data_IF_680066500143
#
_entry.id   IF_680066500143
#
_cell.length_a   1.000
_cell.length_b   1.000
_cell.length_c   1.000
_cell.angle_alpha   90.00
_cell.angle_beta   90.00
_cell.angle_gamma   90.00
#
_symmetry.space_group_name_H-M   'P 1'
#
loop_
_entity.id
_entity.type
_entity.pdbx_description
1 polymer ?
#
# COMPACT_ATOMS: atom_id res chain seq x y z
N UNK A 1 -17.91 3.39 3.79
CA UNK A 1 -16.29 3.82 3.99
C UNK A 1 -16.10 5.03 4.33
N UNK A 2 -15.50 5.19 5.00
CA UNK A 2 -15.18 6.54 5.59
C UNK A 2 -14.64 7.30 4.61
N UNK A 3 -13.97 8.35 4.37
CA UNK A 3 -12.97 9.61 3.92
C UNK A 3 -11.70 9.19 4.73
N UNK A 4 -10.75 8.74 4.00
CA UNK A 4 -9.40 9.08 4.29
C UNK A 4 -8.64 10.43 4.85
N UNK A 5 -8.93 10.73 6.36
CA UNK A 5 -7.92 11.64 6.81
C UNK A 5 -6.51 11.00 7.35
N UNK A 6 -5.83 11.02 6.16
CA UNK A 6 -4.34 10.64 6.71
C UNK A 6 -4.02 9.03 6.48
N UNK A 7 -3.55 8.95 5.46
CA UNK A 7 -2.11 7.65 5.21
C UNK A 7 -1.05 7.68 5.54
N UNK A 8 -0.95 6.34 5.99
CA UNK A 8 0.43 5.80 6.52
C UNK A 8 0.99 4.68 5.61
N UNK A 9 1.41 5.00 4.26
CA UNK A 9 2.28 3.89 3.57
C UNK A 9 3.62 3.30 4.10
N UNK A 10 3.61 2.14 4.92
CA UNK A 10 4.48 1.74 5.52
C UNK A 10 5.11 0.43 4.72
N UNK A 11 6.05 0.51 3.63
CA UNK A 11 6.05 -0.45 2.79
C UNK A 11 7.47 -1.49 3.40
N UNK A 12 7.95 -2.48 3.13
CA UNK A 12 8.80 -3.59 3.38
C UNK A 12 9.69 -4.11 1.72
N UNK A 13 11.25 -2.94 1.49
CA UNK A 13 11.66 -3.16 0.15
C UNK A 13 12.24 -4.47 0.94
N UNK A 14 12.71 -5.31 0.76
CA UNK A 14 14.43 -6.50 0.16
C UNK A 14 14.95 -5.98 0.08
N UNK A 15 16.14 -5.44 0.73
CA UNK A 15 17.57 -4.56 0.22
C UNK A 15 17.96 -4.85 -0.95
N UNK A 16 17.94 -3.53 -1.74
CA UNK A 16 19.01 -3.06 -2.79
C UNK A 16 18.14 -3.73 -4.05
N UNK A 17 17.12 -2.58 -4.69
CA UNK A 17 17.16 -2.69 -6.24
C UNK A 17 15.65 -3.06 -6.78
N UNK A 18 14.95 -4.23 -5.63
CA UNK A 18 14.22 -4.81 -5.98
C UNK A 18 12.39 -3.74 -6.44
N UNK A 19 12.17 -3.99 -7.66
CA UNK A 19 10.70 -3.61 -8.23
C UNK A 19 9.26 -4.21 -7.29
N UNK A 20 9.33 -5.07 -6.64
CA UNK A 20 8.64 -6.21 -5.89
C UNK A 20 8.87 -6.22 -4.34
N UNK A 21 7.90 -6.00 -4.08
CA UNK A 21 7.97 -6.79 -2.34
C UNK A 21 6.89 -6.55 -2.06
N UNK A 22 6.61 -6.60 -0.64
CA UNK A 22 5.41 -7.43 0.27
C UNK A 22 5.65 -5.31 1.46
N UNK A 23 4.69 -5.00 1.06
CA UNK A 23 3.98 -3.82 1.69
C UNK A 23 2.62 -4.23 2.85
N UNK A 24 2.64 -3.21 3.95
CA UNK A 24 1.84 -2.82 4.73
C UNK A 24 0.98 -1.95 4.58
N UNK A 25 -0.08 -1.44 3.87
CA UNK A 25 -0.56 -0.18 4.30
C UNK A 25 -1.56 0.23 5.50
N UNK A 26 -1.25 1.32 6.13
CA UNK A 26 -2.19 1.49 6.99
C UNK A 26 -3.05 3.26 7.17
N UNK A 27 -3.78 3.29 7.07
CA UNK A 27 -4.68 3.92 6.62
C UNK A 27 -6.16 3.90 7.75
N UNK A 28 -6.98 5.09 7.69
CA UNK A 28 -8.02 4.99 8.33
C UNK A 28 -9.25 4.15 7.84
N UNK A 29 -9.32 2.99 8.83
CA UNK A 29 -9.96 1.73 7.58
C UNK A 29 -9.50 0.59 7.03
N UNK A 30 -7.99 0.68 6.87
CA UNK A 30 -7.25 -0.13 6.08
C UNK A 30 -5.99 -0.61 6.88
N UNK A 31 -5.67 -2.05 7.36
CA UNK A 31 -4.75 -2.62 8.02
C UNK A 31 -4.32 -4.06 7.61
N UNK A 32 -3.94 -3.79 6.38
CA UNK A 32 -3.51 -5.15 5.93
C UNK A 32 -2.25 -5.13 4.75
N UNK A 33 -1.74 -6.31 5.06
CA UNK A 33 -0.72 -7.08 3.80
C UNK A 33 -1.16 -7.10 2.91
N UNK A 34 -0.13 -6.61 2.10
CA UNK A 34 -0.12 -6.83 0.37
C UNK A 34 1.34 -7.62 -0.32
N UNK A 35 1.32 -7.65 -1.62
CA UNK A 35 2.45 -7.62 -2.52
C UNK A 35 2.33 -6.27 -3.27
N UNK A 36 3.30 -5.66 -3.56
CA UNK A 36 3.45 -4.73 -4.43
C UNK A 36 4.45 -4.78 -5.56
N UNK A 37 4.14 -3.82 -6.50
CA UNK A 37 5.33 -3.36 -7.90
C UNK A 37 5.65 -1.71 -7.64
N UNK A 38 6.39 -1.52 -7.84
CA UNK A 38 6.93 -0.05 -7.98
C UNK A 38 7.46 0.24 -9.04
N UNK A 39 6.51 1.39 -9.48
CA UNK A 39 6.85 2.20 -10.71
C UNK A 39 7.27 3.15 -10.91
N UNK A 40 8.60 3.46 -11.06
CA UNK A 40 9.12 4.40 -10.62
C UNK A 40 10.49 4.50 -9.47
N UNK A 41 10.95 5.33 -8.62
CA UNK A 41 11.34 5.59 -7.93
C UNK A 41 10.93 5.67 -6.56
N UNK A 42 11.18 5.46 -5.50
CA UNK A 42 10.33 6.60 -4.07
C UNK A 42 11.09 8.05 -3.76
N UNK A 43 12.35 7.89 -4.42
CA UNK A 43 12.67 9.27 -4.77
C UNK A 43 12.38 10.18 -5.36
N UNK A 44 11.31 9.75 -6.45
CA UNK A 44 10.94 10.46 -7.60
C UNK A 44 9.51 11.40 -7.22
N UNK A 45 9.54 12.90 -7.82
CA UNK A 45 8.99 13.90 -7.49
C UNK A 45 7.39 12.98 -7.51
N UNK A 46 6.90 11.92 -8.56
CA UNK A 46 6.18 11.13 -8.55
C UNK A 46 6.16 9.79 -8.94
N UNK A 47 5.71 8.83 -7.79
CA UNK A 47 5.94 7.38 -8.21
C UNK A 47 4.93 6.38 -8.21
N UNK A 48 4.77 5.15 -8.24
CA UNK A 48 2.86 4.80 -8.51
C UNK A 48 3.58 3.09 -7.66
N UNK A 49 2.99 2.88 -6.87
CA UNK A 49 2.59 1.83 -6.17
C UNK A 49 1.43 0.80 -6.58
N UNK A 50 1.45 -0.55 -7.40
CA UNK A 50 0.62 -1.38 -7.83
C UNK A 50 0.58 -2.37 -6.91
N UNK A 51 -0.46 -2.26 -5.93
CA UNK A 51 -0.21 -3.24 -4.80
C UNK A 51 -1.43 -4.39 -5.06
N UNK A 52 -1.42 -5.22 -4.44
CA UNK A 52 -2.66 -6.45 -4.46
C UNK A 52 -2.77 -6.69 -2.88
N UNK A 53 -3.93 -6.09 -2.41
CA UNK A 53 -4.12 -6.69 -0.62
C UNK A 53 -4.69 -8.28 -0.63
N UNK A 54 -4.12 -9.06 -0.17
CA UNK A 54 -4.82 -10.13 0.39
C UNK A 54 -6.48 -9.94 1.13
N UNK A 55 -7.37 -10.81 0.93
CA UNK A 55 -8.64 -10.77 1.37
C UNK A 55 -8.36 -10.53 3.23
N UNK A 56 -9.27 -9.10 3.17
CA UNK A 56 -9.38 -8.60 4.69
C UNK A 56 -10.91 -7.84 4.62
N UNK A 57 -11.25 -8.36 6.14
CA UNK A 57 -13.02 -7.27 6.10
C UNK A 57 -12.75 -5.72 5.66
N UNK A 58 -11.55 -5.08 5.11
CA UNK A 58 -11.67 -3.85 4.91
C UNK A 58 -12.38 -4.02 3.51
N UNK A 59 -12.61 -4.43 2.61
CA UNK A 59 -12.89 -4.88 1.41
C UNK A 59 -13.57 -5.85 1.32
N UNK A 60 -14.94 -6.19 2.26
CA UNK A 60 -15.35 -7.57 2.45
C UNK A 60 -15.13 -8.49 2.42
N UNK A 61 -14.09 -9.13 2.95
CA UNK A 61 -13.05 -9.96 2.45
C UNK A 61 -12.58 -10.53 1.16
N UNK A 62 -12.97 -9.54 0.35
CA UNK A 62 -12.46 -9.97 -1.03
C UNK A 62 -10.88 -9.37 -1.23
N UNK A 63 -9.99 -9.95 -2.36
CA UNK A 63 -8.81 -9.16 -3.06
C UNK A 63 -9.03 -7.60 -3.55
N UNK A 64 -8.34 -6.94 -3.06
CA UNK A 64 -8.43 -5.37 -4.09
C UNK A 64 -6.83 -5.10 -4.87
N UNK A 65 -7.38 -5.70 -5.77
CA UNK A 65 -6.08 -3.99 -6.82
C UNK A 65 -5.97 -2.67 -6.71
N UNK A 66 -4.94 -2.34 -6.14
CA UNK A 66 -4.54 -0.80 -5.84
C UNK A 66 -3.75 -0.40 -6.71
N UNK A 67 -3.88 1.12 -7.49
CA UNK A 67 -3.09 1.82 -8.01
C UNK A 67 -3.00 3.01 -6.61
N UNK A 68 -2.17 2.68 -6.10
CA UNK A 68 -1.39 3.72 -5.24
C UNK A 68 -0.19 5.29 -6.13
N UNK A 69 -0.87 5.89 -6.13
CA UNK A 69 0.27 7.25 -6.67
C UNK A 69 0.56 8.12 -5.71
N UNK A 70 1.75 8.26 -5.55
CA UNK A 70 2.13 9.62 -4.56
C UNK A 70 2.84 10.68 -5.24
N UNK A 71 3.07 11.87 -4.74
CA UNK A 71 3.52 13.05 -5.90
C UNK A 71 3.77 13.66 -4.08
N UNK A 72 5.53 13.95 -4.35
CA UNK A 72 5.48 15.23 -3.27
C UNK A 72 5.60 16.31 -3.57
N UNK A 73 5.19 17.15 -3.11
CA UNK A 73 4.84 18.79 -3.38
C UNK A 73 5.69 19.73 -1.93
N UNK A 74 5.80 20.74 -2.17
CA UNK A 74 6.92 21.73 -1.50
C UNK A 74 6.31 22.16 -0.45
N UNK A 75 4.91 22.08 0.66
CA UNK A 75 4.00 22.27 1.27
C UNK A 75 3.50 21.32 2.38
N UNK A 76 3.23 20.23 1.06
CA UNK A 76 2.20 18.32 1.75
C UNK A 76 3.13 17.96 0.33
N UNK A 77 3.33 16.20 0.91
CA UNK A 77 3.18 15.33 0.19
C UNK A 77 1.60 14.58 0.03
N UNK A 78 1.41 14.56 -1.56
CA UNK A 78 -0.30 13.96 -1.38
C UNK A 78 -0.67 12.58 -2.09
N UNK A 79 -1.21 11.70 -1.91
CA UNK A 79 -1.75 10.34 -2.94
C UNK A 79 -3.15 10.71 -3.05
N UNK A 80 -3.22 9.79 -4.24
CA UNK A 80 -4.61 9.42 -5.27
C UNK A 80 -4.27 7.65 -5.02
N UNK A 81 -5.56 7.08 -4.69
CA UNK A 81 -5.62 5.69 -4.45
C UNK A 81 -7.15 5.43 -5.54
N UNK A 82 -6.80 4.33 -6.68
CA UNK A 82 -7.29 3.60 -7.21
C UNK A 82 -7.71 2.71 -6.68
N UNK A 83 -8.81 1.47 -6.84
CA UNK A 83 -8.99 0.38 -6.52
C UNK A 83 -10.07 -0.16 -7.00
N UNK A 84 -9.69 -1.96 -7.42
CA UNK A 84 -10.76 -2.51 -8.32
C UNK A 84 -10.90 -3.81 -7.12
N UNK A 85 -11.96 -4.38 -6.69
CA UNK A 85 -11.99 -5.66 -6.20
C UNK A 85 -12.01 -6.81 -6.95
N UNK A 86 -11.94 -8.31 -6.60
CA UNK A 86 -11.74 -9.25 -7.00
C UNK A 86 -12.88 -9.48 -8.45
N UNK A 87 -14.08 -8.96 -8.09
CA UNK A 87 -14.75 -8.71 -9.01
C UNK A 87 -15.52 -8.14 -10.16
N UNK A 88 -13.91 -7.42 -10.23
CA UNK A 88 -13.99 -5.84 -11.42
C UNK A 88 -14.75 -5.22 -10.79
N UNK A 89 -15.40 -4.82 -9.41
CA UNK A 89 -16.03 -3.76 -9.17
C UNK A 89 -14.82 -2.53 -8.81
N UNK A 90 -15.34 -1.85 -9.18
CA UNK A 90 -14.41 -0.02 -9.13
C UNK A 90 -15.00 0.69 -7.90
N UNK A 91 -13.74 0.57 -7.22
CA UNK A 91 -13.77 1.28 -5.71
C UNK A 91 -13.93 3.17 -5.94
N UNK A 92 -14.48 3.75 -5.61
CA UNK A 92 -14.40 4.74 -5.42
C UNK A 92 -12.81 5.88 -5.12
N UNK A 93 -12.84 6.75 -6.02
CA UNK A 93 -11.33 7.43 -5.56
C UNK A 93 -10.87 7.65 -4.39
N UNK A 94 -10.00 7.42 -3.40
CA UNK A 94 -9.51 7.87 -2.27
C UNK A 94 -8.30 8.94 -2.81
N UNK A 95 -7.68 10.37 -1.80
CA UNK A 95 -7.21 10.91 -2.17
C UNK A 95 -6.90 11.58 -0.54
N UNK A 96 -5.45 12.12 -0.49
CA UNK A 96 -5.16 12.61 0.80
C UNK A 96 -3.64 12.90 0.82
N UNK A 97 -3.36 13.15 2.23
CA UNK A 97 -1.73 13.78 2.71
C UNK A 97 -1.06 11.96 3.28
N UNK A 98 0.20 12.13 2.54
CA UNK A 98 0.98 11.08 3.45
C UNK A 98 2.63 11.44 3.99
N UNK A 99 2.62 10.66 4.90
CA UNK A 99 4.48 10.57 5.39
C UNK A 99 5.02 9.29 5.01
N UNK A 100 6.23 9.43 5.05
CA UNK A 100 7.12 7.95 4.11
C UNK A 100 7.90 8.17 5.24
N UNK A 101 8.51 7.06 5.83
CA UNK A 101 9.23 6.83 7.28
C UNK A 101 10.18 5.64 6.69
N UNK A 102 11.62 5.62 7.75
CA UNK A 102 12.11 4.41 7.43
C UNK A 102 11.36 3.07 8.02
N UNK A 103 11.39 2.05 7.44
CA UNK A 103 10.93 0.59 7.68
C UNK A 103 12.17 0.50 8.19
N UNK A 104 11.59 0.02 9.59
CA UNK A 104 13.06 -0.92 10.27
C UNK A 104 12.63 -2.35 10.46
N UNK A 105 11.75 -2.95 10.35
CA UNK A 105 11.24 -4.30 9.96
C UNK A 105 11.81 -5.35 9.30
N UNK A 106 12.83 -5.90 9.50
CA UNK A 106 13.75 -6.81 8.95
C UNK A 106 12.97 -8.09 7.72
N UNK A 107 11.04 -8.60 9.36
CA UNK A 107 11.18 -9.67 8.62
C UNK A 107 9.84 -9.73 9.47
N UNK A 108 8.72 -9.29 8.40
CA UNK A 108 6.90 -8.95 9.19
C UNK A 108 6.41 -10.85 9.34
N UNK A 109 7.03 -11.43 8.72
CA UNK A 109 6.55 -12.93 8.81
C UNK A 109 7.56 -13.79 9.58
N UNK A 110 7.06 -14.34 10.61
CA UNK A 110 7.68 -15.38 11.22
C UNK A 110 7.20 -16.41 10.78
N UNK A 111 8.51 -17.42 9.98
CA UNK A 111 8.35 -18.28 9.18
C UNK A 111 8.98 -20.09 10.11
N UNK A 112 7.72 -19.43 11.09
CA UNK A 112 7.67 -20.56 11.68
C UNK A 112 6.68 -21.72 11.05
N UNK A 113 7.10 -23.00 10.44
CA UNK A 113 6.50 -23.93 9.91
C UNK A 113 5.92 -25.15 10.94
N UNK A 114 4.47 -24.49 11.81
CA UNK A 114 3.97 -25.34 12.47
C UNK A 114 3.60 -26.76 11.56
N UNK A 115 4.17 -27.50 11.58
CA UNK A 115 3.99 -29.12 10.93
C UNK A 115 2.55 -29.31 11.49
N UNK A 116 1.55 -29.83 10.90
CA UNK A 116 0.56 -30.84 11.94
C UNK A 116 0.96 -31.86 11.36
#
# INVERSE_FOLDING_TARGET
MLPWNGAQASGYVPARTSTLGAEKIISQGENHYGVYVLQGQRTDETYTVKFISLPSPDWGNKAAYHQLTFIRGDAQNVFIQNAIVDTGEAIAQQNGTYTQEKNTVVNPISTAWNKK
#
